data_IF_971435167178
#
_entry.id   IF_971435167178
#
_cell.length_a   1.000
_cell.length_b   1.000
_cell.length_c   1.000
_cell.angle_alpha   90.00
_cell.angle_beta   90.00
_cell.angle_gamma   90.00
#
_symmetry.space_group_name_H-M   'P 1'
#
loop_
_entity.id
_entity.type
_entity.pdbx_description
1 polymer ?
#
# COMPACT_ATOMS: atom_id res chain seq x y z
N UNK A 1 49.63 9.49 37.39
CA UNK A 1 48.01 9.22 36.65
C UNK A 1 47.33 10.36 36.57
N UNK A 2 47.13 11.36 35.51
CA UNK A 2 46.42 12.58 35.99
C UNK A 2 45.14 12.07 35.99
N UNK A 3 43.73 13.05 36.16
CA UNK A 3 42.39 12.74 36.20
C UNK A 3 42.42 12.98 34.95
N UNK A 4 41.63 12.22 34.33
CA UNK A 4 41.16 12.35 33.02
C UNK A 4 40.07 13.27 33.22
N UNK A 5 39.65 15.02 32.55
CA UNK A 5 38.96 15.42 32.60
C UNK A 5 37.83 15.60 31.62
N UNK A 6 36.80 15.08 32.52
CA UNK A 6 35.70 14.76 31.45
C UNK A 6 35.34 16.20 30.59
N UNK A 7 35.46 15.52 29.16
CA UNK A 7 34.75 16.02 28.00
C UNK A 7 33.29 16.30 28.46
N UNK A 8 32.97 17.73 28.02
CA UNK A 8 31.79 17.99 28.48
C UNK A 8 31.65 18.60 27.05
N UNK A 9 30.55 17.61 26.44
CA UNK A 9 29.68 17.29 25.25
C UNK A 9 28.51 18.59 25.32
N UNK A 10 28.78 19.14 24.65
CA UNK A 10 27.41 19.96 24.18
C UNK A 10 26.95 19.93 22.45
N UNK A 11 26.41 19.31 22.28
CA UNK A 11 25.55 19.16 20.75
C UNK A 11 24.09 20.04 20.67
N UNK A 12 24.73 21.04 19.94
CA UNK A 12 23.77 21.96 19.81
C UNK A 12 23.12 21.88 18.05
N UNK A 13 21.65 21.90 18.05
CA UNK A 13 21.07 22.01 17.06
C UNK A 13 21.10 21.97 15.49
N UNK A 14 20.87 20.96 14.88
CA UNK A 14 21.00 21.26 12.93
C UNK A 14 19.80 22.10 12.71
N UNK A 15 20.38 23.13 11.91
CA UNK A 15 19.78 24.45 11.31
C UNK A 15 19.29 23.97 10.07
N UNK A 16 18.62 23.83 9.24
CA UNK A 16 18.87 23.79 7.83
C UNK A 16 18.50 25.38 7.63
N UNK A 17 18.83 25.89 6.38
CA UNK A 17 18.98 27.05 5.94
C UNK A 17 17.63 27.32 4.49
N UNK A 18 17.05 27.47 4.24
CA UNK A 18 16.63 27.30 3.09
C UNK A 18 17.48 27.79 1.65
N UNK A 19 17.97 26.71 0.94
CA UNK A 19 18.16 26.97 -0.25
C UNK A 19 20.23 26.94 0.02
N UNK A 20 20.68 26.63 1.27
CA UNK A 20 22.23 26.24 1.53
C UNK A 20 22.42 24.53 1.56
N UNK A 21 23.51 23.94 1.19
CA UNK A 21 23.78 22.80 1.31
C UNK A 21 23.28 22.09 2.77
N UNK A 22 22.58 21.17 2.82
CA UNK A 22 22.55 21.35 4.56
C UNK A 22 23.63 20.51 5.31
N UNK A 23 24.04 21.43 5.94
CA UNK A 23 25.48 20.74 6.85
C UNK A 23 25.57 20.52 8.41
N UNK A 24 25.48 19.44 8.85
CA UNK A 24 25.90 19.40 10.20
C UNK A 24 26.69 19.93 11.08
N UNK A 25 26.39 20.31 11.84
CA UNK A 25 27.74 21.27 12.46
C UNK A 25 27.86 20.70 13.98
N UNK A 26 28.93 20.47 14.42
CA UNK A 26 29.26 19.80 16.02
C UNK A 26 30.45 20.88 16.13
N UNK A 27 30.16 21.70 17.50
CA UNK A 27 31.05 22.44 18.48
C UNK A 27 31.93 21.71 19.45
N UNK A 28 33.01 21.59 19.33
CA UNK A 28 33.78 20.70 20.20
C UNK A 28 34.86 21.77 21.15
N UNK A 29 35.18 21.08 22.38
CA UNK A 29 36.00 22.31 23.08
C UNK A 29 37.33 21.21 23.25
N UNK A 30 38.36 21.61 22.56
CA UNK A 30 39.94 20.65 22.77
C UNK A 30 40.70 21.55 23.33
N UNK A 31 41.46 20.90 24.21
CA UNK A 31 42.71 21.89 24.93
C UNK A 31 42.13 23.28 25.17
N UNK A 32 40.80 23.50 25.48
CA UNK A 32 40.33 24.50 26.06
C UNK A 32 39.87 25.53 24.48
N UNK A 33 40.02 25.16 23.12
CA UNK A 33 39.53 25.94 22.24
C UNK A 33 38.61 25.45 21.60
N UNK A 34 38.19 26.06 21.45
CA UNK A 34 36.60 26.10 20.10
C UNK A 34 36.99 25.32 18.91
N UNK A 35 36.18 24.41 18.92
CA UNK A 35 36.88 23.79 17.07
C UNK A 35 35.03 23.71 16.68
N UNK A 36 34.88 23.93 15.28
CA UNK A 36 33.86 24.20 14.91
C UNK A 36 34.13 22.54 14.01
N UNK A 37 33.64 21.25 13.64
CA UNK A 37 33.26 20.55 12.97
C UNK A 37 31.94 20.88 11.71
N UNK A 38 32.34 20.58 10.73
CA UNK A 38 30.88 20.43 9.86
C UNK A 38 30.84 19.29 9.02
N UNK A 39 29.71 18.38 8.73
CA UNK A 39 29.69 17.36 8.08
C UNK A 39 28.47 17.57 6.87
N UNK A 40 28.52 17.03 5.84
CA UNK A 40 27.20 17.16 4.62
C UNK A 40 26.51 16.64 4.69
N UNK A 41 27.06 15.14 4.66
CA UNK A 41 25.85 13.90 5.05
C UNK A 41 26.01 12.86 6.36
N UNK A 42 25.02 11.98 6.72
CA UNK A 42 25.94 11.17 8.09
C UNK A 42 26.92 10.42 7.36
N UNK A 43 27.41 9.63 6.43
CA UNK A 43 28.15 8.82 6.42
C UNK A 43 29.82 9.46 6.52
N UNK A 44 29.78 11.13 6.01
CA UNK A 44 30.86 12.58 6.13
C UNK A 44 31.07 12.50 7.91
N UNK A 45 29.83 12.56 8.64
CA UNK A 45 29.84 13.08 9.88
C UNK A 45 30.34 11.77 10.70
N UNK A 46 30.05 10.38 10.27
CA UNK A 46 30.42 9.02 10.77
C UNK A 46 31.75 8.95 11.04
N UNK A 47 32.37 9.49 9.57
CA UNK A 47 33.87 9.35 9.57
C UNK A 47 34.52 10.39 10.12
N UNK A 48 34.37 10.97 10.28
CA UNK A 48 34.27 12.67 10.98
C UNK A 48 34.44 12.34 12.72
N UNK A 49 33.96 11.27 13.24
CA UNK A 49 33.88 10.76 14.62
C UNK A 49 32.82 12.01 14.74
N UNK A 50 32.07 12.28 14.66
CA UNK A 50 30.62 13.16 14.62
C UNK A 50 29.33 12.08 14.39
N UNK A 51 28.68 11.92 15.30
CA UNK A 51 27.83 11.34 15.72
C UNK A 51 26.80 11.74 16.93
N UNK A 52 25.74 12.10 16.94
CA UNK A 52 24.62 11.97 17.96
C UNK A 52 23.89 10.62 18.11
N UNK A 53 23.74 10.74 19.80
CA UNK A 53 22.44 9.26 19.52
C UNK A 53 21.42 8.71 18.77
N UNK A 54 20.87 10.08 18.42
CA UNK A 54 19.97 10.65 17.28
C UNK A 54 20.35 9.74 16.20
N UNK A 55 21.79 9.92 15.51
CA UNK A 55 21.97 9.46 14.54
C UNK A 55 22.22 8.01 14.23
N UNK A 56 23.13 7.46 15.73
CA UNK A 56 23.34 6.16 15.31
C UNK A 56 22.00 5.03 16.01
N UNK A 57 20.68 5.77 16.39
CA UNK A 57 19.73 5.23 16.30
C UNK A 57 19.36 4.73 15.16
N UNK A 58 19.19 6.08 14.66
CA UNK A 58 18.48 5.81 12.94
C UNK A 58 19.44 5.12 12.04
N UNK A 59 20.52 5.21 12.19
CA UNK A 59 21.69 4.48 11.36
C UNK A 59 21.56 3.34 11.76
N UNK A 60 21.69 2.83 12.79
CA UNK A 60 22.11 0.84 13.07
C UNK A 60 20.74 0.34 11.82
N UNK A 61 19.23 0.79 12.24
CA UNK A 61 18.51 0.08 11.48
C UNK A 61 18.97 0.22 9.61
N UNK A 62 18.78 1.52 9.22
CA UNK A 62 18.81 2.00 8.18
C UNK A 62 19.77 1.02 7.78
N UNK A 63 21.27 0.73 8.14
CA UNK A 63 22.32 0.18 7.52
C UNK A 63 22.38 -1.53 7.08
N UNK A 64 21.18 -1.69 8.88
CA UNK A 64 20.70 -3.45 8.37
C UNK A 64 19.95 -3.96 7.58
N UNK A 65 18.84 -2.62 7.19
CA UNK A 65 18.20 -2.74 5.71
C UNK A 65 18.94 -2.49 4.38
N UNK A 66 19.57 -1.71 4.43
CA UNK A 66 20.48 -1.45 3.30
C UNK A 66 21.58 -2.16 2.51
N UNK A 67 22.14 -3.34 4.18
CA UNK A 67 22.98 -4.59 3.60
C UNK A 67 21.80 -5.22 2.91
N UNK A 68 20.99 -5.48 3.34
CA UNK A 68 19.60 -6.49 3.19
C UNK A 68 19.04 -6.50 1.92
N UNK A 69 19.33 -4.68 1.37
CA UNK A 69 18.96 -4.59 -0.17
C UNK A 69 20.28 -4.93 -1.11
N UNK A 70 21.04 -4.27 -0.90
CA UNK A 70 22.34 -4.74 -1.05
C UNK A 70 22.43 -6.00 -1.52
N UNK A 71 22.24 -7.30 -0.66
CA UNK A 71 22.66 -8.64 -0.77
C UNK A 71 21.14 -8.85 -1.66
N UNK A 72 20.64 -8.11 -1.48
CA UNK A 72 18.93 -8.23 -2.76
C UNK A 72 19.66 -8.37 -4.34
N UNK A 73 20.36 -6.77 -3.77
CA UNK A 73 20.55 -6.50 -5.44
C UNK A 73 21.48 -7.21 -5.74
N UNK A 74 22.51 -7.74 -5.40
CA UNK A 74 24.02 -8.23 -5.69
C UNK A 74 22.97 -9.74 -6.51
N UNK A 75 22.15 -10.62 -5.84
CA UNK A 75 21.37 -11.65 -5.85
C UNK A 75 20.29 -11.71 -7.44
N UNK A 76 20.26 -10.51 -7.96
CA UNK A 76 19.13 -9.94 -8.73
C UNK A 76 20.53 -9.79 -10.18
N UNK A 77 21.72 -9.71 -9.77
CA UNK A 77 22.42 -8.91 -11.03
C UNK A 77 22.97 -10.70 -11.20
N UNK A 78 22.68 -11.65 -10.48
CA UNK A 78 23.38 -13.05 -10.84
C UNK A 78 22.43 -13.71 -11.46
N UNK A 79 21.03 -12.94 -11.69
CA UNK A 79 20.06 -13.73 -12.77
C UNK A 79 20.85 -13.78 -14.30
N UNK A 80 21.48 -14.74 -14.61
CA UNK A 80 21.83 -14.35 -16.06
C UNK A 80 21.04 -15.20 -16.89
N UNK A 81 20.27 -16.02 -17.04
CA UNK A 81 19.62 -16.47 -17.71
C UNK A 81 18.03 -16.66 -17.31
N UNK A 82 17.54 -17.44 -17.91
CA UNK A 82 15.47 -17.36 -18.08
C UNK A 82 15.24 -18.43 -16.43
N UNK A 83 16.15 -19.25 -16.85
CA UNK A 83 15.70 -20.16 -15.79
C UNK A 83 16.28 -19.87 -14.46
N UNK A 84 17.35 -19.02 -14.12
CA UNK A 84 17.51 -17.94 -12.89
C UNK A 84 16.14 -17.45 -12.36
N UNK A 85 15.77 -16.70 -14.00
CA UNK A 85 14.86 -16.01 -13.45
C UNK A 85 13.58 -16.30 -13.22
N UNK A 86 12.96 -17.26 -14.10
CA UNK A 86 11.78 -18.29 -12.97
C UNK A 86 12.15 -18.85 -11.80
N UNK A 87 13.09 -18.87 -11.48
CA UNK A 87 12.88 -19.26 -10.54
C UNK A 87 12.97 -18.73 -9.24
N UNK A 88 13.74 -17.42 -9.50
CA UNK A 88 13.64 -15.94 -8.87
C UNK A 88 12.00 -15.69 -8.71
N UNK A 89 11.72 -15.29 -9.78
CA UNK A 89 10.20 -14.68 -9.47
C UNK A 89 8.99 -15.65 -8.95
N UNK A 90 9.59 -17.75 -9.08
CA UNK A 90 8.72 -18.51 -8.46
C UNK A 90 8.68 -18.30 -6.79
N UNK A 91 10.55 -18.26 -6.17
CA UNK A 91 10.42 -17.92 -5.02
C UNK A 91 9.68 -16.35 -4.36
N UNK A 92 9.84 -15.65 -5.29
CA UNK A 92 8.96 -14.52 -4.89
C UNK A 92 8.29 -14.20 -4.87
N UNK A 93 6.90 -15.17 -5.62
CA UNK A 93 5.30 -15.56 -5.85
C UNK A 93 5.00 -16.27 -4.33
N UNK A 94 5.69 -17.20 -4.20
CA UNK A 94 5.87 -18.17 -2.62
C UNK A 94 5.63 -17.46 -1.37
N UNK A 95 7.02 -16.24 -1.73
CA UNK A 95 7.51 -15.42 -0.26
C UNK A 95 5.79 -14.35 -0.19
N UNK A 96 5.64 -14.12 -1.29
CA UNK A 96 4.04 -13.20 -1.11
C UNK A 96 3.02 -13.69 -0.21
N UNK A 97 3.13 -15.05 -1.42
CA UNK A 97 1.31 -15.62 -1.14
C UNK A 97 1.97 -16.42 0.43
N UNK A 98 2.79 -16.77 1.02
CA UNK A 98 2.77 -17.66 1.87
C UNK A 98 3.90 -17.13 3.19
N UNK A 99 4.22 -15.96 2.90
CA UNK A 99 5.06 -15.79 4.10
C UNK A 99 4.63 -14.08 4.29
N UNK A 100 4.45 -13.27 3.48
CA UNK A 100 3.99 -12.00 3.86
C UNK A 100 2.53 -11.58 3.61
N UNK A 101 1.66 -12.23 2.99
CA UNK A 101 0.28 -11.84 2.84
C UNK A 101 -0.50 -12.92 3.43
N UNK A 102 0.02 -14.21 3.50
CA UNK A 102 -0.65 -15.30 4.01
C UNK A 102 -2.10 -15.83 2.97
N UNK A 103 -2.20 -14.96 1.73
CA UNK A 103 -2.82 -15.59 0.72
C UNK A 103 -3.13 -16.49 0.36
N UNK A 104 -4.43 -17.44 0.96
CA UNK A 104 -4.54 -18.76 0.88
C UNK A 104 -5.67 -18.62 -0.42
N UNK A 105 -5.89 -19.56 -1.52
CA UNK A 105 -6.72 -19.29 -2.69
C UNK A 105 -8.00 -19.40 -2.12
N UNK A 106 -8.94 -18.52 -2.19
CA UNK A 106 -10.44 -18.99 -1.70
C UNK A 106 -11.15 -20.15 -2.26
N UNK A 107 -11.52 -20.92 -1.44
CA UNK A 107 -12.26 -22.42 -2.35
C UNK A 107 -13.95 -21.65 -2.45
N UNK A 108 -14.92 -21.61 -2.14
CA UNK A 108 -16.30 -21.03 -1.91
C UNK A 108 -16.66 -19.31 -2.29
N UNK A 109 -17.50 -19.50 -2.70
CA UNK A 109 -17.92 -17.92 -3.06
C UNK A 109 -18.49 -17.42 -1.68
N UNK A 110 -18.31 -16.11 -1.22
CA UNK A 110 -19.28 -15.62 -0.04
C UNK A 110 -20.31 -15.31 0.08
N UNK A 111 -21.01 -15.13 0.82
CA UNK A 111 -22.39 -15.36 0.85
C UNK A 111 -22.96 -13.96 0.72
N UNK A 112 -23.24 -13.17 -0.27
CA UNK A 112 -23.83 -12.06 -0.61
C UNK A 112 -25.42 -11.59 -0.81
N UNK A 113 -25.06 -10.15 -0.05
CA UNK A 113 -26.59 -9.73 0.29
C UNK A 113 -26.59 -8.38 -0.87
N UNK A 114 -27.51 -8.59 -1.82
CA UNK A 114 -28.15 -7.74 -2.32
C UNK A 114 -28.90 -6.41 -1.27
N UNK A 115 -28.53 -5.23 -1.27
CA UNK A 115 -29.17 -4.61 -0.28
C UNK A 115 -30.34 -3.14 -1.29
N UNK A 116 -29.73 -2.90 -2.28
CA UNK A 116 -30.18 -1.77 -2.89
C UNK A 116 -29.69 -1.67 -4.43
N UNK A 117 -30.84 -1.67 -5.52
CA UNK A 117 -30.28 -1.78 -7.04
C UNK A 117 -30.89 -0.41 -7.73
N UNK A 118 -30.30 0.28 -8.02
CA UNK A 118 -30.90 1.49 -9.19
C UNK A 118 -30.14 2.08 -10.34
N UNK A 119 -30.79 2.16 -11.40
CA UNK A 119 -30.81 2.13 -12.08
C UNK A 119 -30.21 3.36 -13.00
N UNK A 120 -29.19 4.10 -13.94
CA UNK A 120 -29.24 5.39 -14.14
C UNK A 120 -28.83 5.17 -16.05
N UNK A 121 -30.24 5.05 -16.34
CA UNK A 121 -30.34 5.01 -18.10
C UNK A 121 -29.40 6.08 -18.88
N UNK A 122 -29.07 7.21 -18.11
CA UNK A 122 -28.55 8.70 -18.87
C UNK A 122 -27.17 8.30 -18.78
N UNK A 123 -26.77 7.25 -17.93
CA UNK A 123 -25.44 7.10 -18.31
C UNK A 123 -25.09 5.39 -18.91
N UNK A 124 -26.00 5.23 -18.66
CA UNK A 124 -26.12 3.69 -19.20
C UNK A 124 -25.92 2.46 -18.01
N UNK A 125 -25.55 2.73 -17.08
CA UNK A 125 -24.85 2.16 -15.79
C UNK A 125 -26.20 1.71 -14.66
N UNK A 126 -26.53 0.71 -14.44
CA UNK A 126 -27.02 0.16 -13.25
C UNK A 126 -25.87 -0.08 -11.74
N UNK A 127 -25.96 -0.05 -10.37
CA UNK A 127 -25.26 0.02 -9.55
C UNK A 127 -26.31 -0.50 -8.81
N UNK A 128 -25.72 -1.80 -8.10
CA UNK A 128 -25.79 -2.43 -6.99
C UNK A 128 -25.23 -2.40 -5.78
N UNK A 129 -25.55 -1.97 -4.34
CA UNK A 129 -25.07 -2.14 -3.03
C UNK A 129 -25.27 -3.05 -2.37
N UNK A 130 -24.40 -4.15 -2.12
CA UNK A 130 -23.77 -5.59 -1.49
C UNK A 130 -23.51 -5.10 -0.20
N UNK A 131 -23.93 -6.71 0.63
CA UNK A 131 -22.83 -6.86 1.57
C UNK A 131 -22.16 -8.46 0.83
N UNK A 132 -20.75 -8.45 1.08
CA UNK A 132 -20.55 -9.72 1.23
C UNK A 132 -19.67 -10.17 2.28
N UNK A 133 -19.22 -11.27 2.78
CA UNK A 133 -18.81 -11.90 3.96
C UNK A 133 -17.28 -11.98 3.61
N UNK A 134 -16.50 -11.78 4.38
CA UNK A 134 -14.82 -11.93 4.26
C UNK A 134 -14.13 -12.64 5.15
N UNK A 135 -14.53 -13.15 6.42
CA UNK A 135 -14.59 -14.25 7.43
C UNK A 135 -16.21 -14.24 8.06
N UNK A 136 -16.43 -14.86 8.96
CA UNK A 136 -17.44 -15.35 9.82
C UNK A 136 -17.12 -14.19 10.44
N UNK A 137 -18.88 -13.21 10.33
CA UNK A 137 -19.14 -11.80 11.41
C UNK A 137 -18.41 -10.99 10.86
N UNK A 138 -17.56 -10.59 9.59
CA UNK A 138 -17.40 -9.71 8.66
C UNK A 138 -18.02 -9.44 7.47
N UNK A 139 -18.97 -8.59 7.29
CA UNK A 139 -19.50 -7.94 6.27
C UNK A 139 -18.60 -7.07 5.84
N UNK A 140 -18.72 -7.31 4.42
CA UNK A 140 -17.98 -5.63 3.48
C UNK A 140 -18.68 -5.18 2.98
N UNK A 141 -19.06 -3.49 2.84
CA UNK A 141 -19.62 -3.22 2.29
C UNK A 141 -19.02 -2.88 0.80
N UNK A 142 -19.99 -3.17 -0.39
CA UNK A 142 -19.81 -2.68 -1.56
C UNK A 142 -20.71 -2.43 -2.57
N UNK A 143 -20.20 -2.21 -3.70
CA UNK A 143 -20.58 -1.60 -5.05
C UNK A 143 -20.69 -2.24 -5.99
N UNK A 144 -21.56 -2.78 -6.90
CA UNK A 144 -21.19 -3.08 -8.14
C UNK A 144 -22.12 -2.19 -9.33
N UNK A 145 -20.93 -1.91 -10.45
CA UNK A 145 -21.12 -1.08 -11.71
C UNK A 145 -21.52 -2.74 -12.42
N UNK A 146 -22.89 -1.86 -13.42
CA UNK A 146 -23.07 -2.61 -14.48
C UNK A 146 -23.40 -1.98 -15.77
N UNK A 147 -22.65 -2.10 -16.66
CA UNK A 147 -23.24 -1.94 -17.74
C UNK A 147 -24.66 -2.15 -18.51
N UNK A 148 -25.84 -1.04 -18.77
CA UNK A 148 -27.25 -1.82 -18.64
C UNK A 148 -27.19 -2.52 -19.65
N UNK A 149 -28.48 -3.60 -20.06
CA UNK A 149 -28.45 -4.13 -21.00
C UNK A 149 -27.42 -5.90 -20.95
N UNK A 150 -26.53 -5.89 -20.19
CA UNK A 150 -25.57 -7.22 -20.65
C UNK A 150 -26.57 -8.04 -19.56
N UNK A 151 -27.33 -7.76 -18.73
CA UNK A 151 -27.95 -9.14 -17.73
C UNK A 151 -29.05 -9.40 -18.77
N UNK A 152 -28.91 -10.59 -18.95
CA UNK A 152 -29.97 -11.46 -19.49
C UNK A 152 -29.32 -11.49 -21.15
N UNK A 153 -28.72 -11.07 -21.37
CA UNK A 153 -28.19 -10.90 -22.83
C UNK A 153 -27.57 -12.18 -23.37
N UNK A 154 -27.03 -13.00 -22.73
CA UNK A 154 -26.04 -14.05 -22.75
C UNK A 154 -24.11 -13.82 -23.02
N UNK A 155 -24.05 -12.38 -23.11
CA UNK A 155 -22.92 -11.78 -23.28
C UNK A 155 -21.93 -11.81 -21.73
N UNK A 156 -20.83 -11.93 -22.18
CA UNK A 156 -20.28 -12.11 -20.77
C UNK A 156 -18.69 -10.85 -21.06
N UNK A 157 -18.92 -9.84 -20.18
CA UNK A 157 -17.60 -8.56 -20.12
C UNK A 157 -16.81 -8.80 -19.15
N UNK A 158 -15.56 -8.51 -19.80
CA UNK A 158 -14.40 -8.09 -18.90
C UNK A 158 -14.81 -7.21 -17.54
N UNK A 159 -14.13 -7.88 -16.52
CA UNK A 159 -14.40 -7.03 -15.02
C UNK A 159 -13.46 -6.50 -14.43
N UNK A 160 -13.33 -5.20 -13.78
CA UNK A 160 -12.37 -3.94 -12.62
C UNK A 160 -12.59 -4.17 -11.15
N UNK A 161 -12.13 -5.43 -10.63
CA UNK A 161 -11.50 -4.85 -9.27
C UNK A 161 -11.60 -3.29 -8.93
N UNK A 162 -12.03 -2.14 -8.60
CA UNK A 162 -11.17 -1.33 -8.31
C UNK A 162 -11.33 -1.33 -6.70
N UNK A 163 -10.30 -0.91 -6.36
CA UNK A 163 -9.33 -0.90 -5.07
C UNK A 163 -9.14 0.83 -4.54
N UNK A 164 -10.13 1.20 -3.58
CA UNK A 164 -10.22 2.20 -3.06
C UNK A 164 -9.05 2.72 -2.47
N UNK A 165 -8.01 3.88 -2.54
CA UNK A 165 -7.53 5.29 -1.72
C UNK A 165 -7.41 5.16 -0.07
N UNK A 166 -6.56 5.34 0.52
CA UNK A 166 -6.75 6.27 1.47
C UNK A 166 -7.86 7.58 1.96
N UNK A 167 -9.02 7.46 1.63
CA UNK A 167 -10.06 8.35 1.51
C UNK A 167 -11.15 8.48 2.73
N UNK A 168 -11.68 8.67 3.39
CA UNK A 168 -12.29 8.83 4.22
C UNK A 168 -13.79 7.92 3.85
N UNK A 169 -14.42 8.52 2.69
CA UNK A 169 -15.00 8.01 1.95
C UNK A 169 -15.25 6.46 1.50
N UNK A 170 -13.98 5.93 1.65
CA UNK A 170 -13.75 4.87 0.80
C UNK A 170 -14.63 4.50 -0.13
N UNK A 171 -15.82 4.13 -0.91
CA UNK A 171 -16.16 3.70 -2.37
C UNK A 171 -17.01 4.50 -2.32
N UNK A 172 -17.34 5.66 -1.71
CA UNK A 172 -18.35 6.79 -1.62
C UNK A 172 -17.59 7.89 -1.44
N UNK A 173 -16.29 7.95 -2.11
CA UNK A 173 -15.91 9.08 -2.44
C UNK A 173 -15.87 9.82 -3.92
N UNK A 174 -16.15 10.44 -4.23
CA UNK A 174 -16.69 11.84 -5.59
C UNK A 174 -15.51 10.89 -6.88
N UNK A 175 -14.16 10.82 -6.03
CA UNK A 175 -13.20 10.12 -7.06
C UNK A 175 -13.37 9.14 -7.07
N UNK A 176 -12.90 8.36 -6.73
CA UNK A 176 -13.41 6.63 -6.64
C UNK A 176 -14.63 6.44 -7.48
N UNK A 177 -15.76 7.32 -7.24
CA UNK A 177 -16.81 6.87 -7.84
C UNK A 177 -16.93 7.27 -9.23
N UNK A 178 -16.16 8.78 -9.45
CA UNK A 178 -15.67 8.90 -11.15
C UNK A 178 -15.27 8.07 -11.99
N UNK A 179 -13.72 6.83 -10.83
CA UNK A 179 -13.12 6.36 -11.87
C UNK A 179 -14.37 5.06 -11.99
N UNK A 180 -14.90 4.47 -10.96
CA UNK A 180 -15.80 3.15 -11.01
C UNK A 180 -16.80 3.50 -12.15
N UNK A 181 -17.36 4.45 -12.46
CA UNK A 181 -18.48 4.78 -13.35
C UNK A 181 -17.55 5.14 -14.58
N UNK A 182 -16.46 5.69 -14.26
CA UNK A 182 -16.09 5.91 -16.11
C UNK A 182 -15.32 4.66 -16.79
N UNK A 183 -15.22 3.39 -15.62
CA UNK A 183 -15.04 2.03 -16.69
C UNK A 183 -16.33 1.40 -16.63
N UNK A 184 -17.26 1.57 -15.85
CA UNK A 184 -18.53 0.91 -16.65
C UNK A 184 -18.98 1.49 -17.65
N UNK A 185 -18.95 2.89 -17.88
CA UNK A 185 -19.36 3.16 -19.07
C UNK A 185 -18.80 2.74 -20.16
N UNK A 186 -17.57 2.40 -20.12
CA UNK A 186 -16.48 2.07 -21.42
C UNK A 186 -16.65 0.52 -21.35
N UNK A 187 -17.78 -0.38 -20.98
CA UNK A 187 -18.29 -1.54 -21.06
C UNK A 187 -17.43 -2.55 -20.33
N UNK A 188 -17.10 -1.92 -18.93
CA UNK A 188 -16.14 -3.06 -17.71
C UNK A 188 -17.77 -3.39 -16.59
N UNK A 189 -17.82 -4.66 -16.35
CA UNK A 189 -18.38 -4.48 -14.61
C UNK A 189 -17.57 -4.23 -13.33
N UNK A 190 -17.76 -3.57 -12.65
CA UNK A 190 -16.82 -2.50 -11.75
C UNK A 190 -17.60 -3.26 -10.39
N UNK A 191 -16.29 -3.47 -9.74
CA UNK A 191 -16.82 -3.85 -7.96
C UNK A 191 -15.74 -2.89 -7.51
N UNK A 192 -16.30 -2.77 -6.48
CA UNK A 192 -15.48 -1.42 -5.67
C UNK A 192 -15.66 -1.57 -3.64
N UNK A 193 -15.26 -1.85 -3.32
CA UNK A 193 -15.56 -2.15 -1.64
C UNK A 193 -14.84 -0.94 -0.46
N UNK A 194 -15.36 -0.92 0.72
CA UNK A 194 -14.94 -0.15 1.61
C UNK A 194 -13.56 -1.01 2.32
N UNK A 195 -12.32 -0.33 1.96
CA UNK A 195 -11.34 -0.75 3.12
C UNK A 195 -11.37 -1.07 4.02
N UNK A 196 -10.44 -1.37 5.43
CA UNK A 196 -10.84 -2.06 6.95
C UNK A 196 -10.69 -0.44 7.20
N UNK A 197 -11.34 -0.27 8.20
CA UNK A 197 -11.01 1.39 9.34
C UNK A 197 -11.49 2.39 8.01
N UNK A 198 -12.19 2.47 6.98
CA UNK A 198 -12.50 3.35 5.70
C UNK A 198 -14.45 3.22 5.45
N UNK A 199 -14.85 4.03 5.00
CA UNK A 199 -16.48 3.81 4.61
C UNK A 199 -17.35 3.46 5.93
N UNK A 200 -18.07 2.74 5.38
CA UNK A 200 -18.96 2.09 6.70
C UNK A 200 -17.95 0.96 7.83
N UNK A 201 -16.85 1.00 7.20
CA UNK A 201 -15.71 -0.33 8.27
C UNK A 201 -14.99 0.61 8.84
N UNK A 202 -15.49 1.76 9.46
CA UNK A 202 -14.92 3.07 10.69
C UNK A 202 -14.93 2.27 12.10
N UNK A 203 -13.52 1.74 12.57
CA UNK A 203 -13.05 0.36 14.16
C UNK A 203 -12.98 1.98 15.00
N UNK A 204 -12.57 3.22 14.78
CA UNK A 204 -11.94 4.62 15.46
C UNK A 204 -12.16 6.04 15.37
N UNK A 205 -12.70 6.20 16.45
CA UNK A 205 -13.38 7.64 16.48
C UNK A 205 -12.25 8.74 16.51
N UNK A 206 -12.70 10.43 16.11
CA UNK A 206 -11.31 11.00 15.83
C UNK A 206 -10.81 11.35 17.04
N UNK A 207 -10.66 11.00 18.25
CA UNK A 207 -9.92 11.25 19.32
C UNK A 207 -9.18 9.59 19.23
N UNK A 208 -9.11 8.65 18.53
CA UNK A 208 -8.50 7.78 18.41
C UNK A 208 -9.39 6.36 19.26
N UNK A 209 -10.43 6.90 19.87
CA UNK A 209 -10.74 5.74 20.71
C UNK A 209 -11.52 4.90 19.76
N UNK A 210 -11.79 3.35 20.05
CA UNK A 210 -12.46 2.20 19.87
C UNK A 210 -14.12 2.60 19.72
N UNK A 211 -14.58 2.86 18.43
CA UNK A 211 -16.07 2.98 18.33
C UNK A 211 -16.62 1.70 18.80
N UNK A 212 -16.58 0.94 18.56
CA UNK A 212 -16.76 -0.44 18.98
C UNK A 212 -17.25 -0.82 20.89
N UNK A 213 -15.74 -0.34 21.64
CA UNK A 213 -15.56 -0.48 22.81
C UNK A 213 -16.01 0.50 23.30
N UNK A 214 -16.59 1.53 22.98
CA UNK A 214 -17.25 2.54 23.89
C UNK A 214 -19.08 2.80 23.76
N UNK A 215 -19.20 1.46 22.73
CA UNK A 215 -20.79 1.39 23.13
C UNK A 215 -21.11 -0.01 24.46
N UNK A 216 -19.79 -0.21 24.88
CA UNK A 216 -20.04 -0.63 26.44
C UNK A 216 -20.27 0.20 27.22
N UNK A 217 -20.55 1.39 27.27
CA UNK A 217 -19.77 2.11 28.61
C UNK A 217 -20.75 3.85 28.43
N UNK A 218 -21.50 3.62 27.21
CA UNK A 218 -22.50 4.92 27.63
C UNK A 218 -23.77 5.25 27.41
N UNK A 219 -24.61 4.92 28.22
CA UNK A 219 -26.18 5.53 28.21
C UNK A 219 -26.10 7.04 27.98
N UNK A 220 -25.87 7.59 26.68
CA UNK A 220 -26.05 8.91 26.59
C UNK A 220 -26.11 9.25 25.18
N UNK A 221 -27.44 9.18 24.61
CA UNK A 221 -28.17 9.86 23.26
C UNK A 221 -27.22 10.84 22.36
N UNK A 222 -27.29 11.34 21.16
CA UNK A 222 -26.73 11.78 20.84
C UNK A 222 -26.06 11.38 19.51
N UNK A 223 -27.09 11.07 18.54
CA UNK A 223 -26.56 10.68 17.13
C UNK A 223 -26.28 11.83 16.54
N UNK A 224 -25.06 11.93 15.49
CA UNK A 224 -24.56 13.06 14.91
C UNK A 224 -25.44 13.06 13.67
N UNK A 225 -25.73 14.63 13.56
CA UNK A 225 -26.85 15.02 12.66
C UNK A 225 -25.72 14.73 11.04
N UNK A 226 -26.64 14.51 10.25
CA UNK A 226 -26.44 14.45 8.59
C UNK A 226 -26.78 15.78 7.97
N UNK A 227 -25.62 16.49 7.05
CA UNK A 227 -25.60 17.61 6.76
C UNK A 227 -23.92 17.87 6.00
N UNK A 228 -24.02 17.42 4.78
CA UNK A 228 -23.22 18.44 3.87
C UNK A 228 -22.43 17.21 2.53
N UNK A 229 -22.85 18.54 1.31
CA UNK A 229 -22.24 17.68 0.20
C UNK A 229 -20.76 18.04 -0.44
N UNK A 230 -19.79 17.91 1.03
CA UNK A 230 -18.62 17.52 0.58
C UNK A 230 -18.20 16.77 1.32
N UNK A 231 -17.79 15.07 0.65
CA UNK A 231 -16.89 14.13 1.43
C UNK A 231 -15.56 14.70 1.84
N UNK A 232 -15.91 14.63 3.59
CA UNK A 232 -14.66 15.06 4.53
C UNK A 232 -13.48 14.29 4.32
N UNK A 233 -12.45 15.05 4.11
CA UNK A 233 -10.70 14.37 4.50
C UNK A 233 -11.40 13.12 5.68
N UNK A 234 -10.54 12.71 6.05
CA UNK A 234 -10.63 11.55 7.54
C UNK A 234 -10.76 12.37 8.68
N UNK A 235 -9.83 13.94 8.41
CA UNK A 235 -9.47 14.96 9.54
C UNK A 235 -11.30 16.02 9.55
N UNK A 236 -11.69 16.23 8.41
CA UNK A 236 -12.64 16.90 8.66
C UNK A 236 -13.93 16.25 8.73
N UNK A 237 -14.26 14.63 8.56
CA UNK A 237 -15.24 13.93 9.18
C UNK A 237 -15.37 13.63 10.44
N UNK A 238 -14.30 14.69 11.47
CA UNK A 238 -14.12 13.98 12.89
C UNK A 238 -14.25 12.57 12.86
N UNK A 239 -12.87 12.45 11.71
CA UNK A 239 -12.26 10.58 12.14
C UNK A 239 -11.22 11.17 12.14
N UNK A 240 -9.93 9.87 12.78
CA UNK A 240 -8.38 9.96 12.98
C UNK A 240 -8.47 9.93 11.06
N UNK A 241 -6.62 10.24 10.94
CA UNK A 241 -6.32 10.13 9.20
C UNK A 241 -6.37 8.52 9.08
N UNK A 242 -7.12 8.24 8.34
CA UNK A 242 -7.64 6.64 8.05
C UNK A 242 -6.21 5.97 8.03
N UNK A 243 -4.87 6.51 8.13
CA UNK A 243 -3.51 5.70 8.14
C UNK A 243 -3.01 5.72 9.77
N UNK A 244 -3.80 6.88 10.70
CA UNK A 244 -4.26 6.44 12.18
C UNK A 244 -4.81 4.89 12.52
N UNK A 245 -5.75 4.65 11.89
CA UNK A 245 -6.72 3.83 12.57
C UNK A 245 -6.10 2.68 12.05
N UNK A 246 -5.30 2.52 10.79
CA UNK A 246 -4.34 1.54 9.52
C UNK A 246 -3.48 1.17 10.54
N UNK A 247 -2.94 1.72 11.13
CA UNK A 247 -1.54 2.14 12.02
C UNK A 247 -2.10 1.18 13.85
N UNK A 248 -3.53 1.26 14.02
CA UNK A 248 -4.04 0.95 15.57
C UNK A 248 -4.03 -0.64 15.15
N UNK A 249 -4.69 -1.02 14.06
CA UNK A 249 -4.96 -2.69 13.99
C UNK A 249 -3.72 -2.61 13.58
N UNK A 250 -3.25 -2.32 12.79
CA UNK A 250 -1.73 -2.84 12.25
C UNK A 250 -0.71 -3.26 13.85
N UNK A 251 -0.44 -1.99 14.42
CA UNK A 251 0.20 -2.92 15.45
C UNK A 251 -0.30 -4.06 16.59
N UNK A 252 -1.56 -4.20 16.52
CA UNK A 252 -2.04 -5.83 17.07
C UNK A 252 -1.95 -7.35 16.11
N UNK A 253 -1.58 -6.95 14.58
CA UNK A 253 -0.93 -7.23 13.96
C UNK A 253 0.49 -7.96 13.97
N UNK A 254 1.40 -6.82 14.04
CA UNK A 254 2.77 -6.64 14.36
C UNK A 254 3.22 -7.88 15.53
N UNK A 255 1.75 -7.27 16.83
CA UNK A 255 1.82 -8.68 18.07
C UNK A 255 2.07 -9.90 17.57
N UNK A 256 1.32 -10.26 16.86
CA UNK A 256 0.99 -11.82 15.97
C UNK A 256 2.57 -12.02 15.09
N UNK A 257 2.94 -11.29 14.56
CA UNK A 257 3.93 -11.71 13.77
C UNK A 257 3.15 -11.09 12.46
N UNK A 258 2.44 -10.65 12.04
CA UNK A 258 1.60 -10.40 11.27
C UNK A 258 1.24 -9.83 10.24
N UNK A 259 1.47 -8.90 9.14
CA UNK A 259 0.82 -7.71 8.62
C UNK A 259 -0.52 -7.52 8.22
N UNK A 260 -0.80 -6.13 8.88
CA UNK A 260 -2.51 -5.70 8.03
C UNK A 260 -2.43 -5.94 6.84
N UNK A 261 -1.73 -5.92 6.10
CA UNK A 261 -1.69 -6.32 4.45
C UNK A 261 -2.56 -7.61 4.37
N UNK A 262 -2.20 -8.81 4.91
CA UNK A 262 -2.94 -10.02 5.27
C UNK A 262 -4.57 -9.86 5.13
N UNK A 263 -4.83 -9.03 6.16
CA UNK A 263 -6.62 -8.56 5.35
C UNK A 263 -6.97 -7.62 4.41
N UNK A 264 -6.23 -6.73 4.35
CA UNK A 264 -6.65 -5.94 2.85
C UNK A 264 -6.90 -7.30 1.34
N UNK A 265 -5.74 -7.77 1.36
CA UNK A 265 -5.63 -8.63 0.16
C UNK A 265 -6.40 -10.23 0.47
N UNK A 266 -7.06 -10.73 1.60
CA UNK A 266 -8.54 -11.36 1.89
C UNK A 266 -9.41 -11.14 1.80
N UNK A 267 -9.65 -9.26 1.70
CA UNK A 267 -10.90 -8.94 1.23
C UNK A 267 -11.10 -8.79 -0.49
N UNK A 268 -9.99 -8.26 -0.74
CA UNK A 268 -9.69 -7.84 -2.38
C UNK A 268 -9.92 -9.43 -3.06
N UNK A 269 -9.46 -10.83 -2.73
CA UNK A 269 -9.28 -12.05 -3.11
C UNK A 269 -10.82 -12.63 -2.82
N UNK A 270 -11.80 -11.78 -1.53
CA UNK A 270 -13.23 -12.12 -1.77
C UNK A 270 -14.09 -11.33 -2.89
N UNK A 271 -13.47 -10.15 -2.77
CA UNK A 271 -14.59 -9.26 -3.92
C UNK A 271 -14.15 -10.32 -5.49
N UNK A 272 -12.95 -10.92 -5.60
CA UNK A 272 -12.67 -11.49 -6.74
C UNK A 272 -13.96 -12.54 -7.28
N UNK A 273 -13.69 -13.57 -6.18
CA UNK A 273 -15.03 -14.35 -5.92
C UNK A 273 -16.35 -13.91 -6.10
N UNK A 274 -17.01 -12.87 -5.57
CA UNK A 274 -18.14 -11.95 -5.98
C UNK A 274 -18.71 -11.78 -7.44
N UNK A 275 -17.40 -11.47 -7.58
CA UNK A 275 -17.42 -11.21 -9.46
C UNK A 275 -17.50 -12.00 -10.31
N UNK A 276 -16.56 -13.33 -10.10
CA UNK A 276 -16.64 -14.96 -10.39
C UNK A 276 -17.84 -15.19 -10.65
N UNK A 277 -18.65 -15.29 -9.88
CA UNK A 277 -20.07 -15.73 -9.67
C UNK A 277 -21.10 -15.26 -10.51
N UNK A 278 -20.68 -13.73 -10.85
CA UNK A 278 -21.72 -13.02 -11.81
C UNK A 278 -21.90 -13.69 -13.33
N UNK A 279 -23.16 -14.11 -13.49
CA UNK A 279 -23.42 -15.08 -14.98
C UNK A 279 -23.08 -13.97 -15.83
N UNK A 280 -22.76 -12.34 -15.88
CA UNK A 280 -22.17 -11.81 -17.02
C UNK A 280 -21.03 -11.27 -16.89
N UNK A 281 -19.73 -11.99 -15.65
CA UNK A 281 -18.43 -11.55 -15.99
C UNK A 281 -18.28 -12.98 -16.41
N UNK A 282 -17.27 -12.63 -17.24
CA UNK A 282 -15.90 -13.48 -17.86
C UNK A 282 -14.68 -13.64 -16.99
N UNK A 283 -14.54 -14.63 -16.37
CA UNK A 283 -13.45 -14.60 -15.19
C UNK A 283 -11.94 -14.51 -15.66
N UNK A 284 -11.95 -15.13 -16.98
CA UNK A 284 -10.48 -14.77 -17.97
C UNK A 284 -10.20 -13.79 -18.21
N UNK A 285 -11.11 -12.45 -17.79
CA UNK A 285 -11.00 -10.94 -18.26
C UNK A 285 -11.65 -10.19 -16.75
N UNK A 286 -10.84 -10.44 -15.87
CA UNK A 286 -10.64 -9.84 -14.67
C UNK A 286 -9.23 -8.96 -14.14
N UNK A 287 -9.59 -7.83 -14.20
CA UNK A 287 -8.15 -6.93 -14.04
C UNK A 287 -9.04 -5.78 -12.90
N UNK A 288 -7.82 -5.31 -11.91
CA UNK A 288 -7.35 -4.64 -10.68
C UNK A 288 -6.72 -3.22 -11.01
N UNK A 289 -7.45 -2.52 -10.29
CA UNK A 289 -6.67 -1.11 -10.25
C UNK A 289 -7.22 -0.23 -9.02
N UNK A 290 -5.98 0.48 -8.77
CA UNK A 290 -6.08 1.45 -7.13
C UNK A 290 -5.20 2.82 -7.29
N UNK A 291 -5.41 3.65 -6.46
CA UNK A 291 -4.20 4.78 -6.17
C UNK A 291 -4.01 4.75 -5.11
N UNK A 292 -2.89 4.94 -4.41
CA UNK A 292 -1.93 4.86 -3.49
C UNK A 292 -2.34 3.73 -2.65
N UNK A 293 -2.99 3.88 -1.33
CA UNK A 293 -3.75 2.59 -0.74
C UNK A 293 -4.43 1.68 -1.76
N UNK A 294 -4.83 1.84 -2.97
CA UNK A 294 -5.64 1.10 -3.80
C UNK A 294 -4.26 0.43 -4.82
N UNK A 295 -3.64 1.12 -4.89
CA UNK A 295 -2.50 0.99 -5.75
C UNK A 295 -1.65 0.12 -5.08
N UNK A 296 -1.10 0.36 -3.49
CA UNK A 296 -0.78 -0.92 -2.66
C UNK A 296 -1.38 -2.04 -3.21
N UNK A 297 -2.77 -2.19 -2.51
CA UNK A 297 -3.23 -3.49 -2.71
C UNK A 297 -3.55 -3.94 -3.95
N UNK A 298 -3.60 -3.58 -4.84
CA UNK A 298 -4.05 -3.66 -6.84
C UNK A 298 -2.17 -4.73 -6.89
N UNK A 299 -1.22 -3.84 -6.73
CA UNK A 299 0.34 -4.47 -6.64
C UNK A 299 0.16 -6.14 -5.60
N UNK A 300 -0.17 -5.99 -4.40
CA UNK A 300 -0.33 -7.44 -3.38
C UNK A 300 -1.23 -8.25 -4.67
N UNK A 301 -2.21 -8.05 -4.50
CA UNK A 301 -3.18 -8.82 -5.20
C UNK A 301 -2.72 -9.20 -6.45
N UNK A 302 -2.49 -8.45 -7.23
CA UNK A 302 -1.93 -8.52 -8.33
C UNK A 302 -0.62 -10.15 -8.56
N UNK A 303 0.62 -9.60 -7.16
CA UNK A 303 1.87 -10.22 -7.04
C UNK A 303 1.18 -11.73 -6.55
N UNK A 304 0.12 -12.42 -5.84
CA UNK A 304 -0.58 -13.22 -5.10
C UNK A 304 -1.72 -14.09 -5.35
N UNK A 305 -2.23 -13.68 -6.46
CA UNK A 305 -3.55 -13.94 -6.96
C UNK A 305 -4.11 -14.33 -8.72
N UNK A 306 -3.63 -14.92 -9.40
CA UNK A 306 -3.50 -15.48 -10.63
C UNK A 306 -4.94 -15.11 -11.85
N UNK A 307 -5.75 -14.98 -10.82
CA UNK A 307 -7.46 -14.81 -11.34
C UNK A 307 -7.65 -13.09 -12.04
N UNK A 308 -6.37 -12.28 -11.54
CA UNK A 308 -6.34 -10.97 -12.22
C UNK A 308 -5.35 -10.89 -12.71
N UNK A 309 -5.61 -10.70 -14.39
CA UNK A 309 -5.25 -10.67 -15.85
C UNK A 309 -4.41 -9.44 -16.24
N UNK A 310 -5.29 -8.67 -15.79
CA UNK A 310 -4.28 -6.76 -15.67
C UNK A 310 -4.35 -6.08 -14.35
N UNK A 311 -3.12 -5.29 -14.08
CA UNK A 311 -2.90 -4.48 -13.16
C UNK A 311 -2.66 -2.88 -13.21
N UNK A 312 -3.37 -2.05 -12.61
CA UNK A 312 -3.08 -0.74 -13.04
C UNK A 312 -2.50 -0.26 -11.28
N UNK A 313 -1.63 0.11 -11.25
CA UNK A 313 -0.69 0.31 -9.89
C UNK A 313 -0.24 2.08 -10.07
N UNK A 314 -1.42 2.37 -9.27
CA UNK A 314 -0.95 3.77 -9.46
C UNK A 314 -0.19 4.43 -7.97
N UNK A 315 0.48 5.47 -7.69
CA UNK A 315 0.74 6.61 -6.50
C UNK A 315 1.38 5.37 -5.75
N UNK A 316 2.25 4.40 -5.61
CA UNK A 316 2.08 3.80 -4.44
C UNK A 316 3.59 2.76 -4.91
N UNK A 317 4.15 2.70 -6.23
CA UNK A 317 4.97 1.82 -6.60
C UNK A 317 6.84 2.68 -5.90
N UNK A 318 7.41 2.39 -5.24
CA UNK A 318 9.03 2.95 -5.79
C UNK A 318 10.11 1.58 -5.05
N UNK A 319 11.10 1.87 -4.77
CA UNK A 319 11.97 1.10 -3.95
C UNK A 319 11.98 1.22 -2.67
N UNK A 320 12.61 0.16 -1.42
CA UNK A 320 12.49 0.59 -0.37
C UNK A 320 13.47 1.48 -0.22
N UNK A 321 14.93 1.39 -0.76
CA UNK A 321 16.21 2.53 -0.62
C UNK A 321 15.82 3.93 -0.50
N UNK A 322 15.09 3.67 -2.09
CA UNK A 322 15.00 5.64 -2.67
C UNK A 322 13.76 6.18 -1.26
N UNK A 323 12.71 5.02 -0.79
CA UNK A 323 11.70 5.18 0.26
C UNK A 323 12.14 5.79 1.49
N UNK A 324 13.46 5.08 2.10
CA UNK A 324 13.89 5.21 3.30
C UNK A 324 14.83 6.49 3.27
N UNK A 325 15.38 6.74 2.00
CA UNK A 325 16.70 7.57 1.69
C UNK A 325 16.02 9.18 1.56
N UNK A 326 14.53 9.21 0.87
CA UNK A 326 14.38 10.27 0.05
C UNK A 326 13.00 10.36 0.53
N UNK A 327 11.85 9.09 0.64
CA UNK A 327 10.17 8.95 0.71
C UNK A 327 10.21 10.17 2.01
N UNK A 328 8.83 10.63 2.03
CA UNK A 328 8.18 11.59 2.58
C UNK A 328 6.69 11.28 3.12
N UNK A 329 6.30 9.94 2.48
CA UNK A 329 5.18 9.07 3.12
C UNK A 329 5.89 8.75 4.33
N UNK A 330 4.93 8.66 5.92
CA UNK A 330 4.43 7.37 6.60
C UNK A 330 3.80 6.46 6.01
N UNK A 331 4.39 5.35 6.11
CA UNK A 331 3.69 3.82 5.71
C UNK A 331 2.75 3.56 6.49
N UNK A 332 1.20 3.54 5.95
CA UNK A 332 -0.08 2.73 7.03
C UNK A 332 0.39 1.55 7.01
N UNK A 333 0.55 1.01 7.93
CA UNK A 333 0.61 -0.72 8.72
C UNK A 333 0.59 -1.71 7.46
N UNK A 334 0.10 -1.52 6.51
CA UNK A 334 -0.72 -2.41 5.39
C UNK A 334 0.80 -2.14 4.58
N UNK A 335 0.92 -0.75 4.26
CA UNK A 335 2.48 -0.82 3.21
C UNK A 335 3.80 -1.52 3.82
N UNK A 336 3.85 -1.79 5.02
CA UNK A 336 4.50 -2.17 6.08
C UNK A 336 4.43 -4.24 5.52
N UNK A 337 5.14 -4.82 4.71
CA UNK A 337 5.56 -6.35 4.51
C UNK A 337 6.45 -6.67 6.25
N UNK A 338 5.93 -7.07 7.17
CA UNK A 338 7.28 -7.51 8.21
C UNK A 338 8.16 -8.03 7.61
N UNK A 339 9.44 -7.70 8.19
CA UNK A 339 10.61 -8.50 7.52
C UNK A 339 11.22 -8.35 6.14
N UNK A 340 9.96 -7.68 4.90
CA UNK A 340 10.33 -8.18 4.00
C UNK A 340 11.89 -8.11 3.17
N UNK A 341 12.80 -6.49 3.76
CA UNK A 341 13.74 -6.36 3.19
C UNK A 341 14.88 -7.44 4.00
N UNK A 342 14.67 -8.15 5.21
CA UNK A 342 15.84 -9.02 5.46
C UNK A 342 15.40 -10.01 4.89
N UNK A 343 14.35 -10.13 4.46
CA UNK A 343 14.11 -11.61 3.65
C UNK A 343 14.60 -11.72 2.13
N UNK A 344 15.35 -10.70 1.98
CA UNK A 344 15.33 -10.36 0.18
C UNK A 344 14.68 -10.24 -0.52
N UNK A 345 13.97 -9.18 -0.19
CA UNK A 345 12.68 -8.90 -0.69
C UNK A 345 12.36 -7.34 -0.94
N UNK A 346 11.80 -6.33 -1.90
CA UNK A 346 11.70 -5.53 -2.40
C UNK A 346 10.63 -5.05 -3.07
N UNK A 347 9.67 -4.03 -3.11
CA UNK A 347 8.26 -3.84 -4.00
C UNK A 347 8.65 -4.08 -5.36
N UNK A 348 9.74 -4.01 -6.09
CA UNK A 348 9.78 -4.64 -7.26
C UNK A 348 9.53 -6.12 -7.40
N UNK A 349 9.81 -6.90 -6.21
CA UNK A 349 9.68 -8.35 -6.22
C UNK A 349 8.13 -8.62 -6.46
N UNK A 350 7.29 -7.93 -6.32
CA UNK A 350 6.11 -8.18 -6.12
C UNK A 350 5.61 -8.32 -8.21
N UNK A 351 5.98 -7.33 -9.15
CA UNK A 351 6.05 -7.31 -9.91
C UNK A 351 6.32 -8.58 -11.00
N UNK A 352 8.01 -9.02 -10.39
CA UNK A 352 8.57 -10.57 -11.02
C UNK A 352 7.75 -11.14 -10.06
N UNK A 353 7.17 -11.44 -9.23
CA UNK A 353 5.98 -12.39 -8.93
C UNK A 353 5.26 -12.59 -9.71
N UNK A 354 4.77 -11.29 -10.40
CA UNK A 354 3.20 -10.71 -11.36
C UNK A 354 3.71 -11.33 -12.78
N UNK A 355 4.66 -11.14 -12.92
CA UNK A 355 4.87 -11.60 -14.86
C UNK A 355 4.69 -12.96 -15.34
N UNK A 356 4.23 -12.54 -16.83
CA UNK A 356 4.06 -11.75 -17.25
C UNK A 356 2.93 -11.25 -17.76
N UNK A 357 1.92 -11.32 -16.88
CA UNK A 357 0.95 -10.41 -16.87
C UNK A 357 0.74 -9.04 -17.14
N UNK A 358 0.14 -8.26 -18.11
CA UNK A 358 0.15 -6.86 -18.36
C UNK A 358 0.06 -5.81 -17.17
N UNK A 359 0.96 -5.09 -17.02
CA UNK A 359 0.99 -4.43 -15.14
C UNK A 359 0.83 -3.00 -16.28
N UNK A 360 0.69 -2.04 -15.75
CA UNK A 360 0.46 -0.35 -15.35
C UNK A 360 1.08 -0.15 -14.34
N UNK A 361 2.25 0.63 -14.41
CA UNK A 361 2.72 1.63 -12.90
C UNK A 361 2.67 3.35 -13.54
N UNK A 362 1.58 3.81 -12.63
CA UNK A 362 1.47 5.21 -12.55
C UNK A 362 2.24 5.93 -11.61
N UNK A 363 3.59 6.37 -12.07
CA UNK A 363 4.31 7.22 -10.57
C UNK A 363 3.90 8.66 -11.59
N UNK A 364 4.21 9.26 -10.24
CA UNK A 364 3.62 10.87 -9.87
C UNK A 364 5.08 12.06 -9.72
N UNK A 365 5.10 13.17 -9.66
CA UNK A 365 6.54 14.00 -9.89
C UNK A 365 6.40 14.85 -8.59
N UNK A 366 5.31 14.95 -7.87
CA UNK A 366 5.56 15.46 -6.63
C UNK A 366 4.47 14.63 -5.47
N UNK A 367 5.13 13.32 -5.10
CA UNK A 367 4.78 12.47 -4.21
C UNK A 367 5.07 12.20 -3.45
N UNK A 368 4.75 11.55 -2.60
CA UNK A 368 5.49 10.89 -0.89
C UNK A 368 6.36 9.47 -1.27
N UNK A 369 6.12 8.82 -2.67
CA UNK A 369 6.46 7.82 -3.16
C UNK A 369 7.72 8.25 -3.92
N UNK A 370 8.86 8.33 -4.03
CA UNK A 370 9.89 8.88 -4.84
C UNK A 370 9.66 8.38 -6.21
N UNK A 371 9.73 9.28 -7.43
CA UNK A 371 9.72 9.17 -9.00
C UNK A 371 10.84 8.46 -9.33
N UNK A 372 12.09 8.44 -8.84
CA UNK A 372 13.56 7.76 -9.12
C UNK A 372 13.23 6.37 -8.37
N UNK A 373 12.77 5.59 -7.18
CA UNK A 373 12.42 4.84 -6.85
C UNK A 373 11.54 3.94 -7.80
N UNK A 374 10.12 4.47 -8.23
CA UNK A 374 9.30 4.13 -9.08
C UNK A 374 10.22 3.66 -10.28
N UNK A 375 11.13 4.31 -10.96
CA UNK A 375 12.11 4.01 -12.29
C UNK A 375 13.23 3.05 -11.58
N UNK A 376 13.86 2.91 -10.84
CA UNK A 376 14.52 2.02 -10.58
C UNK A 376 13.94 0.71 -10.40
N UNK A 377 12.64 0.79 -9.68
CA UNK A 377 12.06 -0.37 -9.29
C UNK A 377 11.29 -1.01 -10.67
N UNK A 378 10.86 -0.22 -11.70
CA UNK A 378 10.41 -0.59 -12.97
C UNK A 378 11.51 -1.49 -13.95
N UNK A 379 12.93 -0.77 -13.91
CA UNK A 379 14.31 -0.96 -14.93
C UNK A 379 14.78 -2.61 -14.05
N UNK A 380 14.15 -3.15 -12.62
CA UNK A 380 14.62 -3.53 -11.76
C UNK A 380 13.49 -5.24 -12.55
N UNK A 381 12.32 -5.05 -12.42
CA UNK A 381 11.44 -5.76 -12.65
C UNK A 381 11.19 -6.01 -14.19
N UNK A 382 11.33 -5.34 -15.48
CA UNK A 382 12.07 -5.90 -16.94
C UNK A 382 12.51 -6.68 -17.14
N UNK A 383 13.13 -7.14 -16.92
CA UNK A 383 13.95 -8.53 -17.29
C UNK A 383 12.90 -9.68 -17.03
N UNK A 384 12.12 -9.82 -16.54
CA UNK A 384 11.10 -10.98 -15.38
C UNK A 384 10.38 -10.74 -17.02
N UNK A 385 9.74 -9.74 -17.39
CA UNK A 385 8.59 -9.85 -18.77
C UNK A 385 9.32 -10.28 -20.04
N UNK A 386 10.74 -9.82 -20.11
CA UNK A 386 11.80 -9.83 -21.57
C UNK A 386 11.78 -11.73 -21.60
N UNK A 387 12.11 -12.49 -20.54
CA UNK A 387 12.29 -13.50 -20.34
C UNK A 387 11.17 -14.94 -20.65
N UNK A 388 9.86 -13.97 -20.86
CA UNK A 388 8.80 -14.49 -21.57
C UNK A 388 8.85 -13.77 -23.34
N UNK A 389 9.76 -13.14 -23.51
CA UNK A 389 10.02 -12.61 -25.06
C UNK A 389 8.94 -11.96 -25.08
N UNK A 390 8.78 -10.98 -26.59
CA UNK A 390 7.64 -10.00 -26.96
C UNK A 390 6.39 -10.56 -26.42
N UNK A 391 5.34 -9.93 -25.81
CA UNK A 391 3.96 -9.84 -25.90
C UNK A 391 3.53 -10.58 -27.10
N UNK A 392 3.25 -11.77 -27.46
CA UNK A 392 2.30 -12.47 -28.35
C UNK A 392 3.44 -12.66 -29.84
N UNK A 393 3.71 -13.96 -30.18
CA UNK A 393 4.34 -14.75 -30.80
C UNK A 393 3.41 -15.58 -31.12
#
# INVERSE_FOLDING_TARGET
>A
MGPLRPATWAVVAAFSVPGADASIYKHEIVDGQFREVSCTTLDDCLQKGFSTPGMLLHRTWAMEIEEALRRRTARLEELKNDTAIFARQTQARLAFQHRFLKAAMPQKAPEVRLLRRFEDPDRGVAVSLILFETWKGQAVPAVIFVPMGVEGSGQRLPAVLHLPGHLAGGLRDPEEQKLSLGLAQRGYVVLSFDPLSQGERQQYGADGSDLECRARTTDKEGGPSSTSSKTPSCSEAGLPPCSKAHDHFGKQMWLLGRTAAELFVRDAQRALDVLEELPFVDPQRIGAVGCSGGGMLTAYLGAVDPRVQATAVACYFSTLGQELDTGTCNYDAEQILWGMAKHGYDKPDMLAARAPRPTAILLTSHDCFPLEGGRQGFAEAAPFWEAYGPPGA
#
